data_IF_077500324861
#
_entry.id   IF_077500324861
#
_cell.length_a   1.000
_cell.length_b   1.000
_cell.length_c   1.000
_cell.angle_alpha   90.00
_cell.angle_beta   90.00
_cell.angle_gamma   90.00
#
_symmetry.space_group_name_H-M   'P 1'
#
loop_
_entity.id
_entity.type
_entity.pdbx_description
1 polymer ?
#
# COMPACT_ATOMS: atom_id res chain seq x y z
N UNK A 1 -9.42 37.17 -32.67
CA UNK A 1 -7.86 37.33 -31.25
C UNK A 1 -8.77 36.29 -30.53
N UNK A 2 -8.11 35.24 -29.98
CA UNK A 2 -9.01 34.09 -29.20
C UNK A 2 -7.83 34.02 -28.11
N UNK A 3 -8.41 34.83 -27.02
CA UNK A 3 -7.89 34.76 -25.77
C UNK A 3 -7.92 33.30 -25.33
N UNK A 4 -6.38 32.49 -25.10
CA UNK A 4 -6.30 31.54 -24.71
C UNK A 4 -6.42 31.81 -23.10
N UNK A 5 -7.21 31.66 -22.37
CA UNK A 5 -6.70 31.71 -20.75
C UNK A 5 -5.79 30.65 -20.31
N UNK A 6 -4.97 30.97 -19.78
CA UNK A 6 -4.04 30.47 -19.04
C UNK A 6 -4.36 29.74 -18.28
N UNK A 7 -4.67 28.25 -18.22
CA UNK A 7 -5.20 27.82 -17.06
C UNK A 7 -4.19 27.59 -16.21
N UNK A 8 -4.51 27.78 -14.84
CA UNK A 8 -3.80 28.07 -13.41
C UNK A 8 -2.54 27.08 -13.35
N UNK A 9 -2.01 27.42 -13.38
CA UNK A 9 -0.63 26.43 -12.75
C UNK A 9 -0.47 26.47 -11.35
N UNK A 10 -1.43 25.71 -10.84
CA UNK A 10 -1.42 25.26 -8.98
C UNK A 10 -0.07 24.51 -9.03
N UNK A 11 0.93 25.49 -8.11
CA UNK A 11 2.10 24.92 -7.40
C UNK A 11 1.80 23.29 -7.27
N UNK A 12 2.22 22.25 -7.69
CA UNK A 12 2.01 21.08 -7.08
C UNK A 12 2.90 20.59 -6.07
N UNK A 13 2.19 20.71 -5.04
CA UNK A 13 2.78 20.85 -3.76
C UNK A 13 3.88 19.53 -3.84
N UNK A 14 5.11 19.59 -3.28
CA UNK A 14 6.10 18.31 -3.38
C UNK A 14 5.33 17.14 -2.70
N UNK A 15 4.82 17.60 -1.29
CA UNK A 15 4.28 16.76 -0.45
C UNK A 15 2.72 16.77 -0.48
N UNK A 16 2.50 15.71 -0.46
CA UNK A 16 0.83 15.59 0.12
C UNK A 16 0.68 16.00 1.31
N UNK A 17 -0.32 17.18 1.71
CA UNK A 17 -0.66 17.80 3.01
C UNK A 17 -0.88 16.61 4.13
N UNK A 18 -0.85 17.04 5.08
CA UNK A 18 -1.49 16.23 6.43
C UNK A 18 -3.02 16.00 6.05
N UNK A 19 -3.73 16.91 6.32
CA UNK A 19 -4.94 16.87 5.59
C UNK A 19 -5.38 15.94 4.68
N UNK A 20 -4.69 16.23 3.42
CA UNK A 20 -5.09 14.79 2.32
C UNK A 20 -4.80 13.74 2.90
N UNK A 21 -3.60 13.52 3.52
CA UNK A 21 -3.45 12.21 3.65
C UNK A 21 -3.95 11.58 5.09
N UNK A 22 -4.74 12.10 5.14
CA UNK A 22 -6.07 11.62 6.59
C UNK A 22 -7.16 11.12 5.72
N UNK A 23 -7.68 12.11 4.74
CA UNK A 23 -8.59 11.64 3.86
C UNK A 23 -8.37 10.39 3.04
N UNK A 24 -7.36 10.35 2.12
CA UNK A 24 -7.14 9.47 1.47
C UNK A 24 -6.71 8.16 2.36
N UNK A 25 -6.29 8.25 3.62
CA UNK A 25 -5.98 7.21 4.11
C UNK A 25 -7.58 6.08 4.41
N UNK A 26 -8.70 7.07 5.11
CA UNK A 26 -9.95 7.10 5.09
C UNK A 26 -10.54 6.51 3.87
N UNK A 27 -10.06 6.59 2.75
CA UNK A 27 -11.00 6.85 1.91
C UNK A 27 -10.31 5.09 0.96
N UNK A 28 -8.83 4.72 1.23
CA UNK A 28 -8.41 3.43 1.25
C UNK A 28 -8.65 2.15 1.91
N UNK A 29 -8.95 2.83 3.35
CA UNK A 29 -10.25 1.84 4.49
C UNK A 29 -10.69 1.06 3.44
N UNK A 30 -11.92 2.02 2.98
CA UNK A 30 -13.17 1.82 2.01
C UNK A 30 -12.85 1.11 1.01
N UNK A 31 -11.16 0.62 0.63
CA UNK A 31 -10.67 -0.61 -0.42
C UNK A 31 -10.93 0.35 -1.89
N UNK A 32 -11.02 1.88 -1.67
CA UNK A 32 -11.40 2.72 -2.94
C UNK A 32 -10.05 2.30 -4.07
N UNK A 33 -10.11 2.72 -5.75
CA UNK A 33 -8.73 2.39 -6.22
C UNK A 33 -8.16 4.25 -6.30
N UNK A 34 -7.07 3.78 -6.43
CA UNK A 34 -6.10 5.60 -6.52
C UNK A 34 -6.98 6.78 -7.52
N UNK A 35 -7.74 6.02 -8.54
CA UNK A 35 -8.19 7.05 -9.22
C UNK A 35 -9.28 7.65 -8.80
N UNK A 36 -9.95 6.86 -8.05
CA UNK A 36 -11.42 7.05 -7.63
C UNK A 36 -11.12 8.12 -6.38
N UNK A 37 -10.12 8.26 -5.55
CA UNK A 37 -9.62 8.79 -4.63
C UNK A 37 -9.08 9.91 -4.77
N UNK A 38 -8.75 10.18 -6.24
CA UNK A 38 -8.23 11.56 -6.96
C UNK A 38 -9.53 12.45 -7.51
N UNK A 39 -10.42 11.39 -7.78
CA UNK A 39 -11.83 12.15 -7.96
C UNK A 39 -12.51 12.69 -6.84
N UNK A 40 -12.61 11.85 -5.45
CA UNK A 40 -13.08 12.32 -4.46
C UNK A 40 -12.58 13.41 -4.36
N UNK A 41 -11.13 13.58 -4.13
CA UNK A 41 -10.43 14.89 -3.07
C UNK A 41 -10.26 16.15 -4.34
N UNK A 42 -10.86 16.22 -6.00
CA UNK A 42 -11.27 17.05 -6.44
C UNK A 42 -12.92 17.91 -6.43
N UNK A 43 -13.59 16.62 -5.68
CA UNK A 43 -15.07 16.96 -5.90
C UNK A 43 -14.75 17.83 -4.51
N UNK A 44 -14.29 17.70 -3.49
CA UNK A 44 -14.32 18.24 -2.11
C UNK A 44 -13.15 19.69 -2.19
N UNK A 45 -12.98 19.75 -3.49
CA UNK A 45 -12.25 21.38 -3.84
C UNK A 45 -10.53 21.10 -3.21
N UNK A 46 -10.09 20.10 -2.69
CA UNK A 46 -9.12 20.04 -2.29
C UNK A 46 -7.71 20.05 -3.43
N UNK A 47 -6.48 20.06 -3.11
CA UNK A 47 -5.74 20.24 -3.93
C UNK A 47 -4.82 18.98 -4.48
N UNK A 48 -5.33 18.33 -5.45
CA UNK A 48 -4.77 17.25 -6.03
C UNK A 48 -3.38 16.88 -5.59
N UNK A 49 -2.87 15.57 -5.13
CA UNK A 49 -1.80 15.07 -5.04
C UNK A 49 -1.53 14.41 -6.75
N UNK A 50 -0.70 14.17 -7.38
CA UNK A 50 -0.01 13.80 -8.50
C UNK A 50 -0.53 12.59 -8.08
N UNK A 51 -1.11 11.65 -9.28
CA UNK A 51 -0.97 9.97 -9.20
C UNK A 51 0.20 9.52 -8.52
N UNK A 52 1.31 9.92 -8.85
CA UNK A 52 2.43 9.50 -8.51
C UNK A 52 2.76 9.32 -7.00
N UNK A 53 2.39 10.89 -6.40
CA UNK A 53 2.30 10.68 -5.37
C UNK A 53 1.73 10.26 -4.59
N UNK A 54 0.29 10.22 -4.45
CA UNK A 54 -0.74 8.85 -4.16
C UNK A 54 -0.36 7.49 -4.14
N UNK A 55 0.02 7.15 -5.18
CA UNK A 55 0.58 5.60 -5.57
C UNK A 55 1.63 5.20 -4.55
N UNK A 56 2.38 6.50 -4.37
CA UNK A 56 3.81 5.82 -3.27
C UNK A 56 3.13 6.12 -1.85
N UNK A 57 2.41 6.96 -1.37
CA UNK A 57 1.95 7.26 0.09
C UNK A 57 0.57 5.97 0.19
N UNK A 58 0.16 5.23 -0.94
CA UNK A 58 -0.44 3.97 -0.65
C UNK A 58 0.64 3.09 -0.20
N UNK A 59 1.14 2.96 -1.16
CA UNK A 59 2.13 1.76 -1.19
C UNK A 59 3.03 2.25 0.55
N UNK A 60 3.36 3.52 0.69
CA UNK A 60 3.83 3.04 2.42
C UNK A 60 2.26 2.99 3.32
N UNK A 61 1.34 3.39 3.03
CA UNK A 61 0.22 2.65 4.01
C UNK A 61 -0.29 0.86 3.73
N UNK A 62 -0.13 0.66 2.71
CA UNK A 62 -0.05 -0.79 2.62
C UNK A 62 1.38 -1.74 3.06
N UNK A 63 2.73 -1.15 2.76
CA UNK A 63 3.57 -1.76 3.71
C UNK A 63 3.48 -1.75 5.11
N UNK A 64 3.00 -0.55 5.92
CA UNK A 64 2.42 -0.91 7.01
C UNK A 64 1.60 -1.58 7.39
N UNK A 65 0.38 -1.53 6.94
CA UNK A 65 -0.82 -2.36 7.32
C UNK A 65 -0.63 -4.00 6.71
N UNK A 66 -0.03 -4.46 5.69
CA UNK A 66 -0.06 -5.72 5.64
C UNK A 66 1.42 -6.35 6.05
N UNK A 67 1.71 -7.35 6.61
CA UNK A 67 2.69 -7.74 6.72
C UNK A 67 3.61 -7.80 5.72
N UNK A 68 5.25 -7.81 5.88
CA UNK A 68 6.28 -7.29 4.77
C UNK A 68 6.06 -8.71 3.97
N UNK A 69 5.52 -8.29 2.37
CA UNK A 69 4.92 -9.17 1.48
C UNK A 69 6.57 -10.29 1.41
N UNK A 70 7.69 -9.45 2.32
CA UNK A 70 9.17 -10.25 2.46
C UNK A 70 8.79 -10.81 3.64
N UNK A 71 8.96 -12.05 3.74
CA UNK A 71 9.73 -13.30 4.80
C UNK A 71 11.06 -13.31 5.09
N UNK A 72 12.19 -12.80 5.46
CA UNK A 72 13.26 -12.84 6.06
C UNK A 72 13.77 -14.35 6.17
N UNK A 73 14.76 -14.31 5.28
CA UNK A 73 15.71 -16.27 5.76
C UNK A 73 15.57 -16.55 6.91
N UNK A 74 15.73 -16.06 8.38
CA UNK A 74 15.71 -16.45 9.60
C UNK A 74 14.46 -17.33 9.46
N UNK A 75 13.35 -15.78 9.51
CA UNK A 75 12.19 -16.18 9.92
C UNK A 75 11.18 -17.35 9.23
N UNK A 76 11.99 -17.89 7.99
CA UNK A 76 11.75 -19.33 7.02
C UNK A 76 12.31 -20.16 7.70
N UNK A 77 14.15 -20.39 8.27
CA UNK A 77 14.82 -21.35 9.08
C UNK A 77 13.71 -21.43 10.10
N UNK A 78 13.86 -20.75 10.93
CA UNK A 78 12.64 -20.45 12.09
C UNK A 78 11.35 -21.87 12.09
N UNK A 79 10.69 -21.09 10.78
CA UNK A 79 9.07 -21.76 10.53
C UNK A 79 9.71 -23.14 10.03
N UNK A 80 10.37 -23.62 9.34
CA UNK A 80 10.85 -24.68 8.62
C UNK A 80 11.28 -25.49 9.76
N UNK A 81 11.62 -25.53 10.72
CA UNK A 81 12.20 -25.80 11.63
C UNK A 81 10.81 -26.01 13.29
N UNK A 82 10.00 -25.34 12.79
CA UNK A 82 8.92 -25.43 13.84
C UNK A 82 7.99 -26.52 12.83
N UNK A 83 7.73 -26.71 12.09
CA UNK A 83 6.51 -27.11 10.86
C UNK A 83 7.08 -28.09 10.63
N UNK A 84 8.32 -28.62 10.72
CA UNK A 84 9.10 -30.44 10.54
C UNK A 84 8.91 -30.88 11.84
N UNK A 85 8.22 -30.22 13.16
CA UNK A 85 8.31 -31.42 14.48
C UNK A 85 7.46 -32.02 14.58
N UNK A 86 5.88 -31.81 13.88
CA UNK A 86 4.73 -32.37 13.55
C UNK A 86 3.96 -32.52 12.13
N UNK A 87 3.32 -33.73 11.77
CA UNK A 87 2.40 -33.66 11.11
C UNK A 87 1.13 -32.94 11.94
N UNK A 88 0.95 -32.27 10.33
CA UNK A 88 -0.41 -31.44 10.80
C UNK A 88 -1.87 -32.02 10.79
N UNK A 89 -2.63 -31.92 11.89
CA UNK A 89 -3.88 -32.57 11.60
C UNK A 89 -5.11 -32.50 10.95
N UNK A 90 -4.71 -31.35 10.23
CA UNK A 90 -5.46 -30.43 9.27
C UNK A 90 -4.50 -30.55 7.62
N UNK A 91 -5.22 -31.41 6.23
CA UNK A 91 -4.99 -31.62 4.84
C UNK A 91 -4.61 -30.17 4.52
N UNK A 92 -5.07 -29.36 4.84
CA UNK A 92 -4.98 -27.72 3.86
C UNK A 92 -3.72 -27.24 4.73
N UNK A 93 -3.30 -27.75 6.44
CA UNK A 93 -1.41 -26.72 6.41
C UNK A 93 -0.49 -27.22 6.01
N UNK A 94 0.04 -26.31 5.71
CA UNK A 94 1.04 -26.32 4.57
C UNK A 94 2.51 -26.87 6.25
N UNK A 95 3.39 -27.75 5.68
CA UNK A 95 4.69 -27.96 6.64
C UNK A 95 5.58 -28.62 5.95
N UNK A 96 6.37 -28.73 6.42
CA UNK A 96 7.81 -28.92 5.88
C UNK A 96 8.20 -30.43 6.05
N UNK A 97 8.51 -31.30 5.46
CA UNK A 97 8.74 -32.97 5.54
C UNK A 97 10.17 -32.69 5.53
N UNK A 98 11.03 -32.07 5.24
CA UNK A 98 12.60 -32.46 5.89
C UNK A 98 13.64 -30.47 5.32
N UNK A 99 14.31 -30.57 6.47
CA UNK A 99 14.66 -28.94 6.30
C UNK A 99 16.20 -29.53 6.65
N UNK A 100 17.46 -29.28 5.66
CA UNK A 100 18.98 -29.11 6.34
C UNK A 100 19.47 -27.85 5.79
N UNK A 101 20.29 -27.21 6.86
CA UNK A 101 21.01 -26.00 6.85
C UNK A 101 22.89 -26.72 6.35
N UNK A 102 22.94 -26.39 5.05
CA UNK A 102 24.20 -26.76 4.62
C UNK A 102 25.20 -25.82 5.17
#
# INVERSE_FOLDING_TARGET
>A
MSNHTHNSIQEKPSKIPKEVRKITRELFELKLKPKTIIEVLHERGIILPSISQLNNFLRTIKSTKLSPTSISLGEIEQWCLESSQSIPESHDTPFVVSYQII
#
